data_IF_882763406734
#
_entry.id   IF_882763406734
#
_cell.length_a   1.000
_cell.length_b   1.000
_cell.length_c   1.000
_cell.angle_alpha   90.00
_cell.angle_beta   90.00
_cell.angle_gamma   90.00
#
_symmetry.space_group_name_H-M   'P 1'
#
loop_
_entity.id
_entity.type
_entity.pdbx_description
1 polymer ?
#
# COMPACT_ATOMS: atom_id res chain seq x y z
N UNK A 1 26.59 -10.03 3.08
CA UNK A 1 26.12 -8.68 3.82
C UNK A 1 24.80 -7.99 2.78
N UNK A 2 25.52 -7.39 1.67
CA UNK A 2 24.73 -6.30 0.79
C UNK A 2 23.12 -6.70 0.01
N UNK A 3 23.16 -8.09 0.23
CA UNK A 3 22.21 -8.27 -0.44
C UNK A 3 21.19 -8.32 0.73
N UNK A 4 21.21 -9.16 1.96
CA UNK A 4 20.24 -8.67 3.21
C UNK A 4 19.71 -7.21 3.23
N UNK A 5 21.21 -6.53 3.01
CA UNK A 5 20.49 -4.91 3.21
C UNK A 5 19.48 -4.21 2.46
N UNK A 6 19.56 -4.65 1.35
CA UNK A 6 18.92 -4.20 0.15
C UNK A 6 17.50 -4.96 -0.03
N UNK A 7 17.13 -6.35 0.63
CA UNK A 7 16.13 -6.75 0.88
C UNK A 7 15.15 -5.79 2.18
N UNK A 8 16.00 -5.73 3.32
CA UNK A 8 15.51 -5.13 4.69
C UNK A 8 15.05 -3.51 4.09
N UNK A 9 15.72 -3.08 3.27
CA UNK A 9 15.39 -1.54 3.14
C UNK A 9 14.41 -1.79 1.54
N UNK A 10 14.20 -2.59 0.68
CA UNK A 10 12.90 -2.70 -0.11
C UNK A 10 11.56 -2.92 1.37
N UNK A 11 11.43 -3.73 1.67
CA UNK A 11 10.31 -4.00 2.55
C UNK A 11 9.98 -2.71 3.79
N UNK A 12 11.29 -2.17 4.02
CA UNK A 12 10.79 -0.69 4.92
C UNK A 12 9.96 0.26 3.80
N UNK A 13 10.79 0.24 2.53
CA UNK A 13 10.38 0.99 1.42
C UNK A 13 8.51 0.50 1.13
N UNK A 14 8.43 -0.61 1.03
CA UNK A 14 7.03 -0.77 0.77
C UNK A 14 5.99 -1.05 2.28
N UNK A 15 6.18 -1.12 3.29
CA UNK A 15 5.98 -0.88 4.18
C UNK A 15 5.22 0.63 4.51
N UNK A 16 6.24 1.40 4.45
CA UNK A 16 6.21 3.09 4.32
C UNK A 16 5.18 3.62 3.19
N UNK A 17 5.31 2.95 1.68
CA UNK A 17 4.40 3.12 0.32
C UNK A 17 2.61 2.84 1.36
N UNK A 18 2.96 1.35 1.86
CA UNK A 18 1.60 1.20 1.95
C UNK A 18 0.95 1.56 3.45
N UNK A 19 1.55 2.58 4.22
CA UNK A 19 0.76 2.87 5.63
C UNK A 19 0.60 4.73 4.85
N UNK A 20 1.08 5.62 3.63
CA UNK A 20 1.03 6.55 2.93
C UNK A 20 -0.23 6.36 2.21
N UNK A 21 0.03 4.96 1.07
CA UNK A 21 -1.81 5.02 0.67
C UNK A 21 -2.62 4.65 1.07
N UNK A 22 -2.69 3.70 1.93
CA UNK A 22 -3.71 3.83 3.09
C UNK A 22 -4.23 5.39 3.92
N UNK A 23 -3.44 6.34 4.22
CA UNK A 23 -3.64 7.44 4.97
C UNK A 23 -4.82 8.01 3.52
N UNK A 24 -3.69 7.97 2.52
CA UNK A 24 -4.42 8.85 1.06
C UNK A 24 -5.59 8.64 0.98
N UNK A 25 -6.10 7.16 0.58
CA UNK A 25 -7.50 5.94 0.77
C UNK A 25 -8.46 7.12 0.85
N UNK A 26 -7.86 7.09 2.23
CA UNK A 26 -9.28 7.71 3.53
C UNK A 26 -9.06 8.80 2.92
N UNK A 27 -8.46 9.80 2.80
CA UNK A 27 -8.74 11.22 2.38
C UNK A 27 -9.20 11.06 1.23
N UNK A 28 -8.83 10.71 0.05
CA UNK A 28 -9.40 10.71 -1.21
C UNK A 28 -10.99 10.49 -1.39
N UNK A 29 -10.98 9.31 -0.58
CA UNK A 29 -12.20 8.79 -0.65
C UNK A 29 -13.24 9.50 0.01
N UNK A 30 -12.93 10.87 1.18
CA UNK A 30 -13.95 11.05 1.52
C UNK A 30 -14.07 12.67 1.28
N UNK A 31 -13.41 13.27 0.20
CA UNK A 31 -12.68 13.85 -0.28
C UNK A 31 -13.77 13.92 -1.96
N UNK A 32 -13.85 12.42 -2.43
CA UNK A 32 -14.82 11.88 -3.39
C UNK A 32 -16.05 12.36 -2.81
N UNK A 33 -16.65 11.72 -1.82
CA UNK A 33 -17.89 11.86 -1.10
C UNK A 33 -18.62 12.58 -0.97
N UNK A 34 -17.67 13.87 -0.30
CA UNK A 34 -18.11 15.00 -0.43
C UNK A 34 -18.35 15.97 -1.63
N UNK A 35 -17.30 15.61 -2.49
CA UNK A 35 -17.67 16.35 -3.76
C UNK A 35 -19.11 15.68 -4.67
N UNK A 36 -19.01 14.37 -3.98
CA UNK A 36 -20.09 13.41 -4.96
C UNK A 36 -21.16 14.03 -4.63
N UNK A 37 -21.50 14.18 -3.58
CA UNK A 37 -22.52 15.14 -2.74
C UNK A 37 -23.20 16.35 -3.45
N UNK A 38 -22.34 17.58 -3.71
CA UNK A 38 -22.68 18.64 -4.07
C UNK A 38 -22.85 18.25 -5.85
N UNK A 39 -21.66 17.85 -6.57
CA UNK A 39 -21.79 18.23 -7.94
C UNK A 39 -22.44 17.10 -8.76
N UNK A 40 -21.71 15.75 -8.55
CA UNK A 40 -21.82 14.71 -9.50
C UNK A 40 -20.62 13.05 -8.73
N UNK A 41 -21.41 11.91 -9.33
CA UNK A 41 -20.03 10.82 -8.70
C UNK A 41 -19.16 11.06 -9.82
N UNK A 42 -18.98 11.36 -10.93
CA UNK A 42 -18.11 11.37 -11.87
C UNK A 42 -17.25 12.71 -11.80
N UNK A 43 -16.77 13.05 -10.61
CA UNK A 43 -15.95 14.07 -9.83
C UNK A 43 -14.38 13.65 -10.05
N UNK A 44 -13.55 14.60 -10.31
CA UNK A 44 -12.15 14.66 -10.66
C UNK A 44 -11.42 13.69 -9.16
N UNK A 45 -12.26 14.10 -8.07
CA UNK A 45 -11.75 13.36 -6.65
C UNK A 45 -12.17 12.07 -6.64
N UNK A 46 -12.47 11.17 -8.00
CA UNK A 46 -12.82 9.84 -8.19
C UNK A 46 -11.40 8.88 -8.69
N UNK A 47 -10.80 9.92 -9.61
CA UNK A 47 -9.79 9.45 -9.97
C UNK A 47 -8.18 9.37 -8.80
N UNK A 48 -8.25 10.25 -8.21
CA UNK A 48 -7.70 10.55 -6.75
C UNK A 48 -7.86 9.15 -5.95
N UNK A 49 -9.35 8.75 -5.38
CA UNK A 49 -9.73 7.81 -4.66
C UNK A 49 -9.05 6.25 -5.52
N UNK A 50 -9.11 6.53 -6.96
CA UNK A 50 -9.07 4.87 -7.43
C UNK A 50 -7.91 4.98 -7.88
N UNK A 51 -6.46 6.11 -7.83
CA UNK A 51 -5.31 6.32 -8.02
C UNK A 51 -4.93 5.34 -6.48
N UNK A 52 -5.39 6.21 -5.27
CA UNK A 52 -4.88 5.37 -3.94
C UNK A 52 -5.41 3.94 -4.04
N UNK A 53 -6.48 3.46 -4.25
CA UNK A 53 -6.71 1.68 -4.21
C UNK A 53 -5.60 1.03 -5.00
N UNK A 54 -5.58 1.55 -6.42
CA UNK A 54 -4.06 1.04 -7.46
C UNK A 54 -3.13 0.86 -6.48
N UNK A 55 -2.32 2.57 -5.71
CA UNK A 55 -1.21 2.41 -5.23
C UNK A 55 -0.93 1.04 -3.77
N UNK A 56 -2.52 0.74 -3.22
CA UNK A 56 -2.92 -0.10 -2.29
C UNK A 56 -2.44 -1.06 -2.57
N UNK A 57 -3.18 -1.87 -3.91
CA UNK A 57 -2.80 -2.81 -4.48
C UNK A 57 -1.13 -3.18 -4.52
N UNK A 58 -0.99 -2.39 -5.38
CA UNK A 58 0.69 -2.61 -5.57
C UNK A 58 1.21 -2.70 -4.34
N UNK A 59 1.19 -2.09 -3.54
CA UNK A 59 1.96 -2.23 -1.95
C UNK A 59 1.84 -3.79 -1.65
N UNK A 60 0.36 -3.74 -1.79
CA UNK A 60 0.41 -5.18 -1.32
C UNK A 60 1.13 -6.62 -2.25
N UNK A 61 0.91 -6.74 -3.22
CA UNK A 61 1.45 -7.63 -4.39
C UNK A 61 2.70 -7.34 -4.28
N UNK A 62 3.43 -6.17 -4.35
CA UNK A 62 4.88 -6.31 -4.12
C UNK A 62 5.49 -6.62 -3.13
N UNK A 63 5.08 -6.31 -1.67
CA UNK A 63 4.91 -7.12 -0.13
C UNK A 63 4.63 -8.45 -0.42
N UNK A 64 3.67 -9.12 -0.93
CA UNK A 64 3.54 -10.69 -1.07
C UNK A 64 4.30 -11.08 -2.21
N UNK A 65 5.28 -10.61 -2.76
CA UNK A 65 5.90 -11.13 -3.47
C UNK A 65 7.63 -11.16 -2.50
N UNK A 66 7.87 -10.12 -1.94
CA UNK A 66 8.92 -9.87 -1.01
C UNK A 66 9.11 -11.44 0.15
N UNK A 67 7.93 -11.10 0.46
CA UNK A 67 7.24 -12.57 1.63
C UNK A 67 7.65 -13.65 0.90
N UNK A 68 7.15 -14.11 -0.17
CA UNK A 68 7.34 -15.09 -0.67
C UNK A 68 9.15 -15.55 -1.45
N UNK A 69 9.69 -14.31 -1.41
CA UNK A 69 11.20 -14.68 -1.48
C UNK A 69 12.13 -14.94 -0.36
N UNK A 70 11.44 -13.96 0.87
CA UNK A 70 11.93 -14.60 2.07
C UNK A 70 10.47 -15.34 2.81
N UNK A 71 10.45 -16.31 3.05
CA UNK A 71 10.05 -17.42 3.85
C UNK A 71 10.70 -16.81 5.30
N UNK A 72 9.99 -16.17 6.10
CA UNK A 72 10.11 -15.51 7.48
C UNK A 72 11.30 -16.55 8.05
N UNK A 73 12.06 -16.24 8.66
CA UNK A 73 13.27 -16.99 9.46
C UNK A 73 12.86 -17.34 10.69
N UNK A 74 11.38 -17.23 10.81
CA UNK A 74 10.99 -17.72 12.32
C UNK A 74 10.28 -19.01 12.28
N UNK A 75 10.67 -19.88 11.29
CA UNK A 75 10.92 -21.25 11.25
C UNK A 75 12.02 -21.86 12.21
N UNK A 76 11.99 -21.26 13.11
CA UNK A 76 13.27 -21.92 13.88
C UNK A 76 12.75 -22.06 15.74
N UNK A 77 11.94 -21.87 16.02
CA UNK A 77 11.34 -22.44 17.37
C UNK A 77 10.45 -23.74 17.12
N UNK A 78 11.06 -24.90 17.06
CA UNK A 78 10.18 -26.06 17.16
C UNK A 78 11.13 -26.62 18.50
N UNK A 79 10.06 -26.85 19.48
CA UNK A 79 10.20 -27.43 20.43
C UNK A 79 11.43 -28.20 21.45
#
# INVERSE_FOLDING_TARGET
MARRTIWSLAAIVVLTVRILATIATIFFTFAWLVAAVRSSLLNAWLWWAVGSVLAMAISWYLYSYLRVRYPSTSRRWEP
#
